data_IF_282731455810
#
_entry.id   IF_282731455810
#
_cell.length_a   1.000
_cell.length_b   1.000
_cell.length_c   1.000
_cell.angle_alpha   90.00
_cell.angle_beta   90.00
_cell.angle_gamma   90.00
#
_symmetry.space_group_name_H-M   'P 1'
#
loop_
_entity.id
_entity.type
_entity.pdbx_description
1 polymer ?
#
# COMPACT_ATOMS: atom_id res chain seq x y z
N UNK A 1 -28.48 13.17 19.38
CA UNK A 1 -27.61 12.14 18.88
C UNK A 1 -27.91 11.24 18.28
N UNK A 2 -27.37 10.30 17.77
CA UNK A 2 -27.74 9.23 16.92
C UNK A 2 -28.00 7.62 18.35
N UNK A 3 -27.75 8.15 19.64
CA UNK A 3 -28.13 7.65 20.82
C UNK A 3 -29.61 7.96 21.45
N UNK A 4 -29.73 9.57 21.26
CA UNK A 4 -31.37 9.90 21.51
C UNK A 4 -32.31 9.36 20.18
N UNK A 5 -31.58 9.56 19.04
CA UNK A 5 -32.65 9.21 18.03
C UNK A 5 -32.97 7.89 17.92
N UNK A 6 -32.45 6.84 18.48
CA UNK A 6 -32.44 5.41 18.47
C UNK A 6 -33.25 5.26 20.10
N UNK A 7 -33.28 5.90 21.04
CA UNK A 7 -33.68 5.53 22.14
C UNK A 7 -32.53 4.56 22.94
N UNK A 8 -31.76 4.83 22.89
CA UNK A 8 -30.42 4.38 23.83
C UNK A 8 -29.85 4.91 25.01
N UNK A 9 -30.01 4.72 25.73
CA UNK A 9 -29.51 5.65 27.38
C UNK A 9 -28.34 5.70 27.38
N UNK A 10 -27.61 6.56 27.02
CA UNK A 10 -26.14 7.26 27.25
C UNK A 10 -26.26 7.86 28.41
N UNK A 11 -24.50 8.27 28.71
CA UNK A 11 -24.37 9.18 29.88
C UNK A 11 -22.77 9.65 29.47
N UNK A 12 -22.66 11.13 29.16
CA UNK A 12 -21.71 12.03 28.77
C UNK A 12 -20.39 11.68 30.43
N UNK A 13 -19.71 10.76 30.50
CA UNK A 13 -18.41 10.07 31.23
C UNK A 13 -16.89 11.30 31.45
N UNK A 14 -16.65 11.89 30.45
CA UNK A 14 -15.81 12.59 30.13
C UNK A 14 -15.17 13.01 28.95
N UNK A 15 -14.27 13.52 28.40
CA UNK A 15 -13.56 14.00 27.19
C UNK A 15 -12.06 13.53 27.43
N UNK A 16 -11.50 13.35 26.05
CA UNK A 16 -10.33 13.51 25.84
C UNK A 16 -9.62 14.94 25.30
N UNK A 17 -8.46 15.04 26.40
CA UNK A 17 -7.83 15.91 26.02
C UNK A 17 -6.36 15.54 25.77
N UNK A 18 -5.49 16.95 24.95
CA UNK A 18 -4.00 16.70 24.30
C UNK A 18 -3.07 16.49 25.11
N UNK A 19 -3.48 17.87 26.49
CA UNK A 19 -2.30 18.13 27.59
C UNK A 19 -1.25 17.30 28.22
N UNK A 20 -2.14 16.01 28.38
CA UNK A 20 -1.50 15.29 29.19
C UNK A 20 -1.32 13.80 28.93
N UNK A 21 -0.53 12.66 29.48
CA UNK A 21 -0.88 11.63 29.17
C UNK A 21 -1.31 10.60 30.35
N UNK A 22 -2.12 11.19 30.92
CA UNK A 22 -2.90 11.16 32.24
C UNK A 22 -4.63 11.04 32.05
N UNK A 23 -4.79 9.76 32.72
CA UNK A 23 -6.59 9.49 32.81
C UNK A 23 -6.58 9.76 34.40
N UNK A 24 -7.75 11.00 34.34
CA UNK A 24 -8.32 11.39 35.60
C UNK A 24 -9.28 11.44 35.48
N UNK A 25 -10.34 10.21 36.97
CA UNK A 25 -11.20 9.71 37.01
C UNK A 25 -11.85 11.08 38.71
N UNK A 26 -12.68 11.73 38.35
CA UNK A 26 -13.38 12.17 39.51
C UNK A 26 -14.84 11.72 39.96
N UNK A 27 -14.88 11.77 41.07
CA UNK A 27 -16.24 11.25 41.78
C UNK A 27 -16.32 11.92 42.78
N UNK A 28 -17.26 13.14 43.24
CA UNK A 28 -17.54 13.89 44.56
C UNK A 28 -16.32 14.24 44.72
N UNK A 29 -15.61 13.66 45.65
CA UNK A 29 -14.45 14.70 46.52
C UNK A 29 -12.80 13.46 46.30
N UNK A 30 -13.06 12.74 45.64
CA UNK A 30 -12.25 11.47 45.37
C UNK A 30 -11.38 12.09 43.90
N UNK A 31 -10.43 12.15 43.44
CA UNK A 31 -9.70 12.33 42.23
C UNK A 31 -8.61 10.94 42.35
N UNK A 32 -8.75 10.49 41.22
CA UNK A 32 -7.44 9.44 40.86
C UNK A 32 -6.97 9.80 39.36
N UNK A 33 -5.72 9.86 39.35
CA UNK A 33 -4.43 9.89 38.24
C UNK A 33 -3.88 8.40 38.08
N UNK A 34 -4.12 8.15 36.42
CA UNK A 34 -3.41 6.79 36.12
C UNK A 34 -2.53 7.43 35.22
N UNK A 35 -1.26 7.41 35.21
CA UNK A 35 -0.25 7.56 34.32
C UNK A 35 -0.70 6.43 33.40
N UNK A 36 -0.87 6.82 31.34
CA UNK A 36 -1.05 5.88 30.57
C UNK A 36 -0.12 5.65 29.54
N UNK A 37 1.28 5.65 30.02
CA UNK A 37 2.14 4.80 29.70
C UNK A 37 2.44 4.04 30.59
N UNK A 38 2.39 4.59 32.27
CA UNK A 38 2.75 2.84 32.87
C UNK A 38 1.64 2.26 32.66
N UNK A 39 0.18 2.11 32.56
CA UNK A 39 -0.97 1.43 32.15
C UNK A 39 -0.34 0.29 30.96
N UNK A 40 -0.14 1.38 29.83
CA UNK A 40 0.43 0.76 28.96
C UNK A 40 1.43 -0.69 28.89
N UNK A 41 2.46 -0.43 29.94
CA UNK A 41 3.77 -0.89 30.05
C UNK A 41 3.01 -2.09 31.10
N UNK A 42 2.10 -1.77 32.09
CA UNK A 42 1.82 -3.26 32.45
C UNK A 42 1.12 -3.96 31.65
N UNK A 43 0.03 -3.46 31.12
CA UNK A 43 -0.85 -4.19 30.01
C UNK A 43 -0.09 -4.90 29.00
N UNK A 44 1.34 -4.14 28.33
CA UNK A 44 1.66 -4.94 27.30
C UNK A 44 2.87 -5.79 27.34
N UNK A 45 3.27 -5.76 28.74
CA UNK A 45 4.23 -6.90 29.40
C UNK A 45 4.76 -7.99 28.61
N UNK A 46 3.39 -8.49 28.66
CA UNK A 46 3.29 -10.00 28.60
C UNK A 46 3.15 -10.07 26.95
N UNK A 47 3.18 -9.27 26.07
CA UNK A 47 2.67 -9.61 24.66
C UNK A 47 4.13 -9.26 24.44
N UNK A 48 4.99 -8.29 25.06
CA UNK A 48 6.31 -8.24 24.74
C UNK A 48 7.51 -8.91 24.96
N UNK A 49 6.95 -10.08 25.99
CA UNK A 49 7.93 -11.21 26.54
C UNK A 49 7.49 -12.21 25.74
N UNK A 50 6.62 -12.48 25.08
CA UNK A 50 6.17 -13.03 23.63
C UNK A 50 6.50 -12.93 22.45
N UNK A 51 7.00 -11.58 22.22
CA UNK A 51 7.10 -10.92 20.91
C UNK A 51 9.04 -11.03 20.86
N UNK A 52 9.21 -11.05 21.77
CA UNK A 52 11.00 -11.22 22.10
C UNK A 52 11.30 -12.20 22.12
N UNK A 53 10.77 -13.16 21.98
CA UNK A 53 10.69 -14.69 21.90
C UNK A 53 10.49 -15.29 20.27
N UNK A 54 9.73 -14.55 19.90
CA UNK A 54 9.46 -14.94 18.40
C UNK A 54 10.02 -14.06 17.47
N UNK A 55 10.68 -12.74 17.47
CA UNK A 55 11.35 -11.47 16.78
C UNK A 55 12.41 -11.85 17.04
N UNK A 56 13.44 -11.48 15.47
CA UNK A 56 14.39 -11.03 15.20
C UNK A 56 14.99 -9.89 15.41
N UNK A 57 16.28 -9.48 15.36
CA UNK A 57 17.22 -8.33 15.57
C UNK A 57 16.53 -7.02 16.17
N UNK A 58 16.35 -7.93 17.85
CA UNK A 58 15.89 -6.82 19.23
C UNK A 58 14.50 -5.87 18.20
N UNK A 59 13.48 -6.73 17.40
CA UNK A 59 12.52 -5.64 16.76
C UNK A 59 11.66 -6.04 17.89
N UNK A 60 11.06 -6.53 18.64
CA UNK A 60 10.25 -6.92 20.06
C UNK A 60 10.42 -5.42 20.90
N UNK A 61 11.97 -5.64 21.11
CA UNK A 61 12.32 -4.17 21.81
C UNK A 61 11.93 -3.03 21.42
N UNK A 62 12.60 -2.69 19.77
CA UNK A 62 12.22 -1.06 19.51
C UNK A 62 10.83 -1.41 19.41
N UNK A 63 9.81 -2.05 18.98
CA UNK A 63 8.33 -1.67 18.94
C UNK A 63 7.38 -1.18 20.11
N UNK A 64 8.39 -1.98 21.53
CA UNK A 64 7.57 -1.57 22.93
C UNK A 64 8.50 0.11 23.04
N UNK A 65 9.81 0.21 22.57
CA UNK A 65 10.16 1.67 23.04
C UNK A 65 9.97 2.30 22.40
N UNK A 66 9.96 2.40 20.74
CA UNK A 66 9.11 3.36 19.60
C UNK A 66 7.42 3.56 19.91
N UNK A 67 6.91 3.02 20.38
CA UNK A 67 5.23 3.55 20.29
C UNK A 67 5.13 5.08 20.38
N UNK A 68 5.85 5.92 20.90
CA UNK A 68 5.96 7.42 20.84
C UNK A 68 6.33 7.98 19.67
N UNK A 69 7.69 7.11 19.15
CA UNK A 69 8.07 8.14 18.52
C UNK A 69 7.90 8.28 16.81
N UNK A 70 6.38 6.87 16.38
CA UNK A 70 6.28 7.25 15.00
C UNK A 70 5.02 7.34 14.99
N UNK A 71 4.70 8.82 14.49
CA UNK A 71 3.57 9.20 14.20
C UNK A 71 3.16 9.10 13.08
N UNK A 72 1.54 8.69 13.21
CA UNK A 72 1.01 8.64 11.18
C UNK A 72 0.75 10.66 10.92
N UNK A 73 1.45 10.91 10.25
CA UNK A 73 1.73 11.91 9.72
C UNK A 73 0.84 12.11 9.05
N UNK A 74 -0.15 13.26 8.44
CA UNK A 74 -0.54 13.36 6.86
C UNK A 74 -0.81 14.71 6.75
N UNK A 75 -0.35 14.94 5.43
CA UNK A 75 -0.53 16.13 4.67
C UNK A 75 -0.83 16.17 3.54
N UNK A 76 -1.53 16.92 3.10
CA UNK A 76 -2.04 16.40 1.47
C UNK A 76 -1.91 17.79 0.98
N UNK A 77 -1.58 17.97 -0.66
CA UNK A 77 -1.19 19.35 -1.49
C UNK A 77 -3.01 19.93 -1.85
N UNK A 78 -2.11 20.84 -1.75
CA UNK A 78 -3.36 22.18 -1.68
C UNK A 78 -3.99 22.39 -3.08
N UNK A 79 -4.20 21.14 -3.79
CA UNK A 79 -4.90 21.00 -5.04
C UNK A 79 -6.17 19.67 -4.62
N UNK A 80 -5.92 18.98 -3.91
CA UNK A 80 -6.34 18.09 -3.38
C UNK A 80 -7.54 18.44 -2.69
N UNK A 81 -9.32 18.01 -3.30
CA UNK A 81 -10.37 18.33 -2.98
C UNK A 81 -11.18 17.59 -1.92
N UNK A 82 -11.33 15.72 -1.93
CA UNK A 82 -11.52 15.00 -1.42
C UNK A 82 -12.87 14.32 -2.07
N UNK A 83 -13.14 14.92 -3.17
CA UNK A 83 -14.39 14.35 -3.54
C UNK A 83 -14.47 13.93 -5.02
N UNK A 84 -15.31 12.74 -5.10
CA UNK A 84 -15.11 12.06 -6.32
C UNK A 84 -15.40 13.22 -7.64
N UNK A 85 -16.05 14.08 -7.80
CA UNK A 85 -16.37 15.13 -8.63
C UNK A 85 -15.23 16.08 -9.46
N UNK A 86 -14.75 16.10 -8.65
CA UNK A 86 -13.12 16.91 -8.39
C UNK A 86 -12.13 16.02 -9.52
N UNK A 87 -11.90 14.93 -9.78
CA UNK A 87 -11.17 14.12 -10.37
C UNK A 87 -12.42 13.51 -11.79
N UNK A 88 -13.53 13.89 -11.82
CA UNK A 88 -14.62 13.75 -12.90
C UNK A 88 -14.83 12.05 -12.76
N UNK A 89 -14.92 11.59 -11.41
CA UNK A 89 -15.50 10.32 -10.95
C UNK A 89 -16.84 10.15 -10.95
N UNK A 90 -17.73 8.92 -11.54
CA UNK A 90 -18.72 9.05 -11.58
C UNK A 90 -18.67 7.33 -10.85
N UNK A 91 -19.28 7.14 -9.57
CA UNK A 91 -18.97 5.99 -8.62
C UNK A 91 -20.67 4.64 -9.66
N UNK A 92 -21.47 5.33 -10.52
CA UNK A 92 -22.78 5.06 -10.74
C UNK A 92 -22.27 5.08 -12.06
N UNK A 93 -21.15 4.86 -12.89
CA UNK A 93 -20.87 4.54 -14.22
C UNK A 93 -21.09 3.29 -14.59
N UNK A 94 -22.22 3.03 -15.77
CA UNK A 94 -22.85 1.67 -16.17
C UNK A 94 -22.04 1.99 -17.73
N UNK A 95 -21.91 2.92 -18.37
CA UNK A 95 -21.08 2.78 -19.80
C UNK A 95 -19.56 2.48 -20.04
N UNK A 96 -19.17 1.73 -20.70
CA UNK A 96 -17.48 1.62 -20.68
C UNK A 96 -17.18 2.25 -21.25
N UNK A 97 -15.45 2.89 -20.44
CA UNK A 97 -14.86 4.13 -20.85
C UNK A 97 -13.96 3.66 -22.12
N UNK A 98 -13.75 2.77 -22.57
CA UNK A 98 -12.74 1.67 -23.30
C UNK A 98 -11.11 1.99 -22.75
N UNK A 99 -11.26 1.99 -21.98
CA UNK A 99 -9.81 2.10 -21.38
C UNK A 99 -9.20 1.10 -20.52
N UNK A 100 -8.88 0.14 -20.92
CA UNK A 100 -9.10 -1.19 -19.95
C UNK A 100 -7.59 -1.28 -19.58
N UNK A 101 -8.45 -2.36 -18.22
CA UNK A 101 -7.12 -2.64 -16.90
C UNK A 101 -7.38 -4.29 -16.69
N UNK A 102 -6.31 -4.96 -16.95
CA UNK A 102 -6.19 -6.19 -16.38
C UNK A 102 -5.67 -6.56 -14.83
N UNK A 103 -6.41 -7.05 -14.19
CA UNK A 103 -5.77 -7.38 -12.93
C UNK A 103 -5.80 -9.38 -13.13
N UNK A 104 -4.00 -9.89 -13.18
CA UNK A 104 -3.76 -10.53 -12.90
C UNK A 104 -3.70 -11.35 -11.59
N UNK A 105 -3.93 -12.67 -12.06
CA UNK A 105 -4.16 -13.57 -10.47
C UNK A 105 -3.49 -14.21 -10.53
N UNK A 106 -3.15 -15.13 -9.42
CA UNK A 106 -2.50 -16.62 -9.10
C UNK A 106 -3.58 -16.88 -7.97
N UNK A 107 -3.81 -18.78 -7.69
CA UNK A 107 -4.18 -19.12 -6.46
C UNK A 107 -3.39 -18.89 -5.43
N UNK A 108 -3.99 -18.22 -4.31
CA UNK A 108 -3.87 -17.29 -3.22
C UNK A 108 -3.37 -15.65 -3.54
N UNK A 109 -3.59 -15.35 -4.21
CA UNK A 109 -3.54 -13.93 -4.67
C UNK A 109 -5.04 -13.44 -3.61
N UNK A 110 -5.03 -12.11 -3.01
CA UNK A 110 -6.15 -11.37 -2.47
C UNK A 110 -5.96 -10.04 -2.76
N UNK A 111 -6.80 -9.27 -2.82
CA UNK A 111 -7.29 -7.38 -2.69
C UNK A 111 -8.17 -7.56 -4.67
N UNK A 112 -8.03 -8.17 -4.90
CA UNK A 112 -8.78 -8.19 -6.70
C UNK A 112 -10.11 -7.43 -6.40
N UNK A 113 -10.80 -7.24 -5.60
CA UNK A 113 -12.12 -6.87 -5.46
C UNK A 113 -11.51 -5.02 -4.97
N UNK A 114 -11.08 -4.69 -4.38
CA UNK A 114 -10.98 -3.68 -3.43
C UNK A 114 -9.88 -3.05 -4.99
N UNK A 115 -9.03 -3.62 -5.36
CA UNK A 115 -8.38 -3.51 -6.67
C UNK A 115 -9.14 -2.65 -8.20
N UNK A 116 -9.99 -4.03 -8.10
CA UNK A 116 -10.96 -3.64 -9.36
C UNK A 116 -12.01 -2.44 -9.08
N UNK A 117 -12.29 -2.36 -7.96
CA UNK A 117 -13.44 -1.08 -7.45
C UNK A 117 -12.23 0.05 -7.70
N UNK A 118 -10.95 0.35 -7.19
CA UNK A 118 -10.34 1.48 -7.49
C UNK A 118 -10.01 1.88 -8.78
N UNK A 119 -9.49 0.71 -9.73
CA UNK A 119 -9.59 0.72 -10.74
C UNK A 119 -11.26 1.33 -11.46
N UNK A 120 -12.00 1.05 -11.24
CA UNK A 120 -13.34 1.27 -12.04
C UNK A 120 -13.72 2.42 -10.99
N UNK A 121 -13.69 3.15 -10.02
CA UNK A 121 -13.95 4.79 -9.72
C UNK A 121 -13.44 5.31 -10.80
N UNK A 122 -11.71 5.07 -10.99
CA UNK A 122 -10.71 5.91 -11.78
C UNK A 122 -10.99 5.75 -13.22
N UNK A 123 -12.46 4.95 -13.64
CA UNK A 123 -12.66 5.42 -15.10
C UNK A 123 -12.04 3.75 -15.74
N UNK A 124 -11.88 2.60 -15.86
CA UNK A 124 -11.22 1.71 -16.10
C UNK A 124 -12.08 0.75 -16.46
N UNK A 125 -12.46 0.19 -17.76
CA UNK A 125 -12.89 -1.25 -17.57
C UNK A 125 -11.85 -2.16 -17.18
N UNK A 126 -12.35 -3.00 -16.19
CA UNK A 126 -11.36 -3.76 -15.73
C UNK A 126 -12.03 -5.52 -15.97
N UNK A 127 -10.61 -6.33 -16.27
CA UNK A 127 -11.20 -7.34 -16.55
C UNK A 127 -9.79 -8.31 -15.63
N UNK A 128 -10.83 -9.37 -15.44
CA UNK A 128 -9.67 -10.46 -14.20
C UNK A 128 -9.36 -11.34 -14.97
N UNK A 129 -8.10 -11.56 -15.00
CA UNK A 129 -6.90 -12.99 -15.38
C UNK A 129 -6.45 -13.36 -14.52
N UNK A 130 -6.73 -14.71 -14.96
CA UNK A 130 -5.79 -15.92 -13.90
C UNK A 130 -4.55 -16.31 -14.97
N UNK A 131 -3.80 -16.47 -14.22
CA UNK A 131 -2.31 -17.28 -15.01
C UNK A 131 -2.76 -18.29 -15.70
N UNK A 132 -3.59 -19.14 -15.53
CA UNK A 132 -4.20 -19.93 -16.41
C UNK A 132 -4.60 -19.31 -17.72
N UNK A 133 -5.13 -18.58 -17.82
CA UNK A 133 -5.41 -17.77 -19.19
C UNK A 133 -4.45 -17.45 -20.07
N UNK A 134 -3.58 -16.90 -19.01
CA UNK A 134 -2.07 -16.55 -19.87
C UNK A 134 -1.19 -17.98 -20.66
N UNK A 135 -1.34 -18.31 -19.55
CA UNK A 135 -0.56 -19.90 -20.03
C UNK A 135 -0.92 -20.76 -21.09
N UNK A 136 -2.94 -20.78 -21.02
CA UNK A 136 -3.05 -20.92 -22.34
C UNK A 136 -3.26 -20.53 -23.69
N UNK A 137 -2.88 -19.11 -23.00
CA UNK A 137 -3.41 -18.33 -24.57
C UNK A 137 -4.25 -17.47 -24.96
N UNK A 138 -5.37 -17.97 -23.90
CA UNK A 138 -6.56 -17.64 -23.82
C UNK A 138 -6.04 -15.67 -24.25
N UNK A 139 -5.45 -15.61 -22.82
CA UNK A 139 -5.16 -14.10 -22.96
C UNK A 139 -4.05 -13.54 -22.95
N UNK A 140 -4.13 -12.69 -24.14
CA UNK A 140 -2.51 -12.00 -24.65
C UNK A 140 -2.28 -10.46 -23.60
N UNK A 141 -2.83 -10.11 -23.46
CA UNK A 141 -2.87 -8.85 -23.00
C UNK A 141 -2.55 -7.63 -24.01
N UNK A 142 -2.86 -7.85 -25.29
CA UNK A 142 -2.65 -6.95 -26.36
C UNK A 142 -3.86 -5.99 -26.42
N UNK A 143 -5.05 -6.38 -25.35
CA UNK A 143 -6.23 -5.26 -25.60
C UNK A 143 -6.13 -4.48 -24.46
N UNK A 144 -5.35 -4.62 -23.47
CA UNK A 144 -5.20 -4.08 -22.03
C UNK A 144 -3.94 -2.96 -22.29
N UNK A 145 -3.85 -1.42 -21.60
CA UNK A 145 -2.80 -0.34 -21.60
C UNK A 145 -2.38 -0.33 -20.06
N UNK A 146 -3.28 -1.17 -19.19
CA UNK A 146 -2.99 -1.35 -17.70
C UNK A 146 -2.54 -2.53 -17.12
N UNK A 147 -1.70 -3.01 -16.42
CA UNK A 147 -1.96 -4.61 -15.50
C UNK A 147 -1.68 -4.37 -14.53
N UNK A 148 -2.63 -5.19 -13.62
CA UNK A 148 -2.25 -5.18 -12.24
C UNK A 148 -2.00 -6.35 -11.21
N UNK A 149 -0.45 -6.46 -10.44
CA UNK A 149 -0.31 -7.36 -9.96
C UNK A 149 -0.99 -7.10 -8.95
N UNK A 150 -2.26 -8.13 -8.25
CA UNK A 150 -2.65 -7.93 -6.58
C UNK A 150 -1.85 -8.73 -5.47
N UNK A 151 -2.15 -8.44 -4.35
CA UNK A 151 -1.38 -8.37 -3.35
C UNK A 151 -2.08 -10.64 -3.24
N UNK A 152 -1.36 -10.88 -1.63
CA UNK A 152 -1.13 -11.96 -1.14
C UNK A 152 -0.40 -13.11 -0.49
N UNK A 153 -0.77 -14.14 -1.32
CA UNK A 153 0.21 -15.53 -0.80
C UNK A 153 0.62 -16.44 -2.35
N UNK A 154 0.25 -15.85 -3.37
CA UNK A 154 0.37 -16.84 -4.73
C UNK A 154 1.76 -17.64 -3.93
N UNK A 155 0.53 -19.37 -4.56
CA UNK A 155 1.46 -20.54 -5.05
C UNK A 155 1.44 -20.99 -2.91
N UNK A 156 0.73 -20.05 -2.13
CA UNK A 156 1.16 -20.41 -0.53
C UNK A 156 2.41 -20.09 -0.58
N UNK A 157 3.23 -19.17 -0.84
CA UNK A 157 4.79 -18.76 -0.90
C UNK A 157 5.80 -20.21 -0.70
N UNK A 158 5.56 -20.92 -1.22
CA UNK A 158 6.01 -22.11 -0.73
C UNK A 158 7.94 -22.46 -0.80
N UNK A 159 8.13 -21.87 -2.02
CA UNK A 159 8.76 -21.54 -2.67
C UNK A 159 9.85 -20.23 -2.39
N UNK A 160 9.17 -19.04 -1.52
CA UNK A 160 9.36 -18.03 -0.91
C UNK A 160 8.11 -16.98 -1.81
N UNK A 161 8.43 -16.00 -1.40
CA UNK A 161 7.10 -14.95 -1.75
C UNK A 161 6.79 -14.30 -3.39
N UNK A 162 6.19 -14.98 -3.93
CA UNK A 162 5.94 -14.80 -5.26
C UNK A 162 6.28 -15.44 -6.35
N UNK A 163 7.49 -16.08 -5.76
CA UNK A 163 8.80 -17.31 -6.66
C UNK A 163 8.02 -18.34 -7.92
N UNK A 164 6.82 -19.12 -7.07
CA UNK A 164 5.97 -19.97 -7.66
C UNK A 164 5.20 -19.17 -8.69
N UNK A 165 4.95 -17.97 -8.44
CA UNK A 165 3.70 -16.87 -9.66
C UNK A 165 4.94 -16.56 -10.78
N UNK A 166 6.07 -15.97 -10.51
CA UNK A 166 7.53 -15.37 -11.62
C UNK A 166 7.95 -17.01 -12.30
N UNK A 167 7.83 -18.33 -11.40
CA UNK A 167 7.92 -19.18 -12.08
C UNK A 167 6.76 -19.74 -13.46
N UNK A 168 5.44 -19.55 -13.13
CA UNK A 168 4.57 -19.44 -14.40
C UNK A 168 4.68 -18.73 -15.58
N UNK A 169 5.18 -17.19 -15.50
CA UNK A 169 5.57 -16.56 -16.15
C UNK A 169 7.21 -16.93 -16.68
N UNK A 170 8.01 -17.37 -16.43
CA UNK A 170 9.57 -17.83 -16.81
C UNK A 170 9.17 -18.90 -17.04
N UNK A 171 8.57 -19.93 -16.79
CA UNK A 171 9.12 -21.25 -17.61
C UNK A 171 7.55 -21.69 -18.76
N UNK A 172 6.86 -20.80 -18.96
CA UNK A 172 5.68 -21.00 -19.86
C UNK A 172 5.63 -20.14 -20.97
N UNK A 173 6.26 -20.41 -21.89
CA UNK A 173 5.96 -19.45 -23.22
C UNK A 173 5.26 -18.49 -23.38
N UNK A 174 3.77 -19.20 -23.54
CA UNK A 174 3.43 -17.80 -23.39
C UNK A 174 2.67 -16.96 -22.83
N UNK A 175 2.61 -17.17 -21.35
CA UNK A 175 2.55 -16.50 -20.57
C UNK A 175 3.92 -15.27 -20.27
N UNK A 176 4.78 -15.67 -20.87
CA UNK A 176 6.63 -14.64 -20.75
C UNK A 176 6.24 -14.03 -22.04
N UNK A 177 5.72 -14.60 -23.29
CA UNK A 177 5.26 -13.92 -24.56
C UNK A 177 4.33 -12.95 -24.51
N UNK A 178 3.46 -12.64 -23.89
CA UNK A 178 2.22 -12.11 -23.51
C UNK A 178 2.88 -10.60 -21.99
N UNK A 179 3.47 -11.06 -21.53
CA UNK A 179 4.08 -10.11 -20.58
C UNK A 179 5.14 -9.29 -21.61
N UNK A 180 6.51 -9.91 -22.09
CA UNK A 180 7.20 -9.22 -23.04
C UNK A 180 7.14 -8.57 -23.79
N UNK A 181 5.72 -8.65 -23.99
CA UNK A 181 5.18 -8.19 -25.57
C UNK A 181 4.39 -6.95 -24.93
N UNK A 182 3.74 -7.03 -23.52
CA UNK A 182 3.16 -5.85 -23.16
C UNK A 182 4.28 -4.90 -22.55
N UNK A 183 5.12 -5.42 -21.90
CA UNK A 183 6.27 -4.56 -21.17
C UNK A 183 7.14 -3.67 -22.75
N UNK A 184 7.27 -4.11 -23.43
CA UNK A 184 7.73 -3.66 -24.97
C UNK A 184 7.23 -2.63 -25.44
N UNK A 185 5.70 -2.86 -25.57
CA UNK A 185 5.11 -1.57 -25.39
C UNK A 185 5.08 -0.20 -25.03
N UNK A 186 5.25 1.02 -25.43
CA UNK A 186 5.40 2.38 -24.56
C UNK A 186 3.77 2.91 -24.65
N UNK A 187 2.17 2.91 -24.35
CA UNK A 187 1.56 3.02 -24.00
C UNK A 187 0.67 2.17 -22.92
N UNK A 188 1.61 1.74 -22.15
CA UNK A 188 1.38 0.68 -21.15
C UNK A 188 2.08 0.91 -19.64
N UNK A 189 1.14 0.73 -18.55
CA UNK A 189 1.43 0.86 -17.40
C UNK A 189 1.41 -0.46 -16.29
N UNK A 190 2.27 -0.72 -15.34
CA UNK A 190 1.91 -1.57 -14.44
C UNK A 190 1.93 -1.39 -13.04
N UNK A 191 0.94 -2.03 -12.16
CA UNK A 191 1.80 -1.50 -10.92
C UNK A 191 1.11 -3.08 -10.16
N UNK A 192 2.37 -3.30 -9.36
CA UNK A 192 2.55 -4.56 -8.66
C UNK A 192 2.31 -4.18 -7.00
N UNK A 193 1.51 -4.68 -5.93
CA UNK A 193 0.92 -4.43 -4.94
C UNK A 193 1.44 -5.87 -4.18
N UNK A 194 2.67 -5.59 -2.83
CA UNK A 194 2.31 -6.50 -1.73
C UNK A 194 3.43 -7.77 -2.47
N UNK A 195 2.23 -8.98 -2.85
CA UNK A 195 2.76 -9.82 -3.50
C UNK A 195 2.91 -9.83 -5.08
N UNK A 196 2.14 -8.94 -5.60
CA UNK A 196 2.73 -8.24 -6.56
C UNK A 196 4.42 -7.39 -6.92
N UNK A 197 4.26 -6.71 -6.34
CA UNK A 197 5.46 -6.06 -5.92
C UNK A 197 6.88 -7.06 -6.22
N UNK A 198 6.19 -8.17 -5.17
CA UNK A 198 7.50 -9.05 -5.08
C UNK A 198 7.95 -9.89 -6.54
N UNK A 199 6.85 -10.19 -7.04
CA UNK A 199 6.59 -10.89 -8.29
C UNK A 199 7.50 -9.63 -9.05
N UNK A 200 7.55 -8.27 -9.20
CA UNK A 200 7.68 -7.35 -10.27
C UNK A 200 9.36 -7.08 -10.42
N UNK A 201 9.29 -7.37 -9.14
CA UNK A 201 10.97 -7.51 -8.24
C UNK A 201 11.75 -8.81 -8.88
N UNK A 202 10.76 -10.20 -8.69
CA UNK A 202 11.55 -11.39 -8.82
C UNK A 202 11.35 -12.03 -10.31
N UNK A 203 10.67 -11.12 -11.38
CA UNK A 203 10.75 -11.09 -12.60
C UNK A 203 11.70 -9.66 -13.27
N UNK A 204 12.15 -8.64 -12.33
CA UNK A 204 13.13 -8.29 -12.70
C UNK A 204 12.65 -6.43 -13.80
N UNK A 205 11.44 -6.58 -13.59
CA UNK A 205 10.70 -5.34 -14.45
C UNK A 205 10.69 -4.34 -14.29
N UNK A 206 11.28 -3.98 -12.73
CA UNK A 206 11.77 -2.51 -12.45
C UNK A 206 12.37 -1.80 -12.51
N UNK A 207 13.83 -2.47 -12.56
CA UNK A 207 15.80 -2.22 -12.46
C UNK A 207 16.29 -2.94 -13.72
N UNK A 208 15.80 -3.36 -15.01
CA UNK A 208 16.48 -4.69 -15.93
C UNK A 208 17.63 -4.55 -16.20
N UNK A 209 18.28 -2.92 -16.15
CA UNK A 209 19.36 -2.55 -16.77
C UNK A 209 20.57 -2.14 -15.47
N UNK A 210 20.00 -2.38 -14.45
CA UNK A 210 20.78 -2.60 -12.82
C UNK A 210 21.58 -3.86 -13.04
N UNK A 211 23.05 -3.26 -12.85
CA UNK A 211 24.14 -4.44 -12.71
C UNK A 211 24.08 -5.49 -11.63
N UNK A 212 23.65 -4.87 -10.47
CA UNK A 212 23.08 -5.62 -9.27
C UNK A 212 21.32 -5.47 -9.22
N UNK A 213 20.96 -7.06 -8.96
CA UNK A 213 19.43 -6.97 -9.01
C UNK A 213 18.70 -6.48 -8.14
N UNK A 214 18.18 -6.23 -7.54
CA UNK A 214 17.01 -5.65 -6.39
C UNK A 214 15.97 -7.01 -6.26
N UNK A 215 16.37 -6.96 -4.78
CA UNK A 215 15.60 -8.49 -4.33
C UNK A 215 14.74 -8.00 -3.59
N UNK A 216 13.87 -8.86 -2.77
CA UNK A 216 12.70 -8.82 -2.03
C UNK A 216 13.30 -10.01 -0.77
N UNK A 217 13.79 -9.46 0.39
CA UNK A 217 14.29 -10.22 1.95
C UNK A 217 12.99 -10.58 2.45
N UNK A 218 12.65 -11.54 3.28
CA UNK A 218 12.27 -11.19 4.62
C UNK A 218 12.66 -10.19 5.54
N UNK A 219 11.29 -9.31 6.38
CA UNK A 219 11.49 -8.39 6.92
C UNK A 219 12.29 -9.22 8.12
N UNK A 220 13.34 -7.74 8.74
CA UNK A 220 14.08 -7.64 10.10
C UNK A 220 13.49 -8.54 11.52
N UNK A 221 12.38 -8.70 11.42
CA UNK A 221 11.66 -9.45 12.78
C UNK A 221 11.37 -11.29 12.14
N UNK A 222 11.53 -11.15 11.03
CA UNK A 222 11.40 -13.13 10.58
C UNK A 222 9.79 -12.80 11.05
N UNK A 223 9.10 -11.64 11.16
CA UNK A 223 7.34 -12.02 11.41
C UNK A 223 6.97 -11.35 10.25
N UNK A 224 5.49 -11.67 10.32
CA UNK A 224 4.31 -11.37 9.48
C UNK A 224 4.09 -9.87 10.20
N UNK A 225 4.50 -8.80 9.11
CA UNK A 225 4.04 -7.31 9.78
C UNK A 225 2.85 -7.16 9.79
N UNK A 226 1.87 -6.72 10.15
CA UNK A 226 0.83 -5.66 9.96
C UNK A 226 0.25 -4.81 10.63
N UNK A 227 0.18 -3.14 10.03
CA UNK A 227 0.27 -2.42 10.34
C UNK A 227 -0.57 -1.01 9.85
N UNK A 228 -0.90 -0.01 10.18
CA UNK A 228 -0.86 0.84 9.46
C UNK A 228 0.48 2.17 9.76
N UNK A 229 0.49 2.84 8.91
CA UNK A 229 2.00 3.42 8.66
C UNK A 229 1.59 4.49 7.77
N UNK A 230 2.98 5.69 8.09
CA UNK A 230 3.19 6.89 7.66
C UNK A 230 3.98 6.24 6.64
N UNK A 231 3.55 7.09 5.01
CA UNK A 231 4.73 7.16 4.13
C UNK A 231 4.70 8.40 3.63
N UNK A 232 6.25 8.89 3.02
CA UNK A 232 5.81 10.27 2.47
C UNK A 232 6.34 9.74 1.02
N UNK A 233 5.80 10.75 -0.02
CA UNK A 233 6.04 10.72 -1.85
C UNK A 233 7.03 11.39 -1.84
N UNK A 234 8.33 11.10 -2.42
CA UNK A 234 9.29 12.32 -2.72
C UNK A 234 8.72 12.91 -3.97
N UNK A 235 9.90 13.66 -4.91
CA UNK A 235 9.88 14.12 -6.12
C UNK A 235 9.92 13.00 -6.59
N UNK A 236 9.46 12.96 -7.76
CA UNK A 236 9.38 11.80 -8.77
C UNK A 236 8.73 12.39 -9.86
N UNK A 237 9.27 11.17 -11.05
CA UNK A 237 8.53 10.97 -12.19
C UNK A 237 7.34 10.03 -12.67
N UNK A 238 7.35 9.21 -11.74
CA UNK A 238 6.15 8.65 -11.67
C UNK A 238 4.40 8.80 -12.55
N UNK A 239 4.36 8.37 -13.41
CA UNK A 239 3.09 8.49 -14.24
C UNK A 239 2.09 8.27 -12.91
N UNK A 240 2.08 7.89 -11.99
CA UNK A 240 1.04 7.13 -11.00
C UNK A 240 0.82 8.47 -9.98
N UNK A 241 2.35 8.49 -9.51
CA UNK A 241 2.46 9.57 -8.29
C UNK A 241 3.13 10.70 -8.48
N UNK A 242 3.39 11.31 -9.46
CA UNK A 242 3.98 12.77 -9.66
C UNK A 242 3.19 13.57 -9.05
N UNK A 243 1.45 13.69 -8.93
CA UNK A 243 1.03 14.37 -8.66
C UNK A 243 1.00 14.95 -6.99
N UNK A 244 1.25 13.65 -6.57
CA UNK A 244 1.25 13.14 -5.34
C UNK A 244 3.07 13.75 -4.45
N UNK A 245 3.59 14.23 -5.07
CA UNK A 245 4.84 14.41 -4.75
C UNK A 245 4.71 15.95 -3.55
N UNK A 246 5.48 15.49 -2.39
CA UNK A 246 5.30 16.03 -1.22
C UNK A 246 4.27 15.69 -0.29
N UNK A 247 3.23 14.27 -0.74
CA UNK A 247 2.42 14.50 0.52
C UNK A 247 2.90 13.35 1.65
N UNK A 248 2.49 13.15 2.52
CA UNK A 248 2.37 12.64 3.89
C UNK A 248 0.84 12.02 3.91
N UNK A 249 0.99 10.52 3.43
CA UNK A 249 -0.26 9.74 3.33
C UNK A 249 0.02 8.67 5.10
N UNK A 250 -1.42 8.49 5.22
CA UNK A 250 -1.56 7.05 5.78
C UNK A 250 -1.49 5.87 4.83
N UNK A 251 -1.05 4.19 5.46
CA UNK A 251 -1.39 3.57 4.01
C UNK A 251 -1.60 1.97 5.02
N UNK A 252 -2.18 1.10 4.96
CA UNK A 252 -1.84 -0.45 5.20
C UNK A 252 -0.57 -0.81 4.80
N UNK A 253 0.03 -1.94 5.53
CA UNK A 253 0.91 -2.92 5.25
C UNK A 253 0.84 -4.48 6.11
N UNK A 254 1.13 -5.61 5.36
CA UNK A 254 1.01 -6.41 5.60
C UNK A 254 1.44 -7.96 4.99
N UNK A 255 2.72 -8.14 5.40
CA UNK A 255 3.77 -8.65 4.95
C UNK A 255 4.51 -9.44 5.56
N UNK A 256 5.07 -10.60 4.95
CA UNK A 256 6.38 -11.70 5.52
C UNK A 256 7.88 -10.96 5.07
N UNK A 257 7.98 -10.84 3.83
CA UNK A 257 9.01 -10.47 3.23
C UNK A 257 9.09 -9.25 2.06
N UNK A 258 8.73 -8.69 3.06
CA UNK A 258 8.66 -7.11 2.46
C UNK A 258 10.00 -6.16 2.31
N UNK A 259 11.02 -6.92 2.52
CA UNK A 259 11.88 -6.13 2.49
C UNK A 259 13.01 -5.57 1.01
N UNK A 260 13.03 -4.19 0.72
CA UNK A 260 13.78 -4.09 -0.48
C UNK A 260 15.36 -4.26 0.38
N UNK A 261 15.93 -5.19 -1.06
CA UNK A 261 17.39 -5.02 -0.65
C UNK A 261 17.54 -4.43 -2.34
N UNK A 262 18.66 -2.75 -2.11
CA UNK A 262 19.00 -2.17 -3.23
C UNK A 262 20.20 -2.02 -3.16
N UNK A 263 20.65 -2.82 -3.85
CA UNK A 263 22.02 -3.00 -3.69
C UNK A 263 22.99 -2.10 -4.29
N UNK A 264 22.69 -1.22 -5.21
CA UNK A 264 23.24 0.28 -6.01
C UNK A 264 23.07 1.31 -4.82
N UNK A 265 24.01 2.25 -5.49
CA UNK A 265 23.20 3.82 -4.81
C UNK A 265 22.14 3.98 -5.00
N UNK A 266 21.31 5.15 -3.99
CA UNK A 266 20.24 5.45 -3.77
C UNK A 266 19.54 6.44 -4.76
N UNK A 267 20.46 6.55 -5.41
CA UNK A 267 20.01 7.93 -6.70
C UNK A 267 20.12 7.25 -8.16
N UNK A 268 20.06 5.74 -7.96
CA UNK A 268 20.14 4.67 -9.49
C UNK A 268 18.49 4.25 -9.40
N UNK A 269 17.59 4.78 -7.94
CA UNK A 269 16.19 4.03 -7.99
C UNK A 269 15.63 5.43 -8.22
N UNK A 270 14.44 5.20 -8.73
CA UNK A 270 13.44 5.93 -8.65
C UNK A 270 12.47 5.87 -7.65
N UNK A 271 12.47 6.33 -6.48
CA UNK A 271 11.92 5.62 -5.55
C UNK A 271 10.85 7.18 -5.37
N UNK A 272 9.37 5.92 -5.32
CA UNK A 272 8.03 6.77 -5.45
C UNK A 272 7.58 6.95 -3.88
N UNK A 273 7.73 6.24 -2.57
CA UNK A 273 7.30 5.94 -1.53
C UNK A 273 8.39 5.85 -0.40
N UNK A 274 8.52 6.66 0.46
CA UNK A 274 9.47 6.41 1.56
C UNK A 274 8.57 5.51 2.86
N UNK A 275 8.83 4.87 3.47
CA UNK A 275 8.42 5.06 5.01
C UNK A 275 8.75 6.07 5.81
N UNK A 276 7.65 6.96 6.50
CA UNK A 276 8.31 8.29 7.02
C UNK A 276 8.90 8.35 8.30
N UNK A 277 9.07 7.44 9.30
CA UNK A 277 10.12 7.37 9.64
C UNK A 277 11.29 5.95 9.93
N UNK A 278 12.14 5.73 9.68
CA UNK A 278 13.39 4.94 9.48
C UNK A 278 13.72 4.01 10.87
N UNK A 279 13.20 4.53 11.66
CA UNK A 279 13.50 2.89 13.15
C UNK A 279 11.88 2.07 13.00
N UNK A 280 12.33 0.63 13.21
CA UNK A 280 11.16 -0.28 13.63
C UNK A 280 10.39 0.09 14.44
N UNK A 281 8.89 -0.26 14.53
CA UNK A 281 8.27 -0.25 12.88
C UNK A 281 7.70 0.77 12.54
N UNK A 282 7.89 1.70 12.22
CA UNK A 282 7.41 2.72 11.03
C UNK A 282 8.46 2.21 9.90
N UNK A 283 9.38 1.44 9.56
CA UNK A 283 10.24 1.02 8.33
C UNK A 283 9.73 -0.50 9.19
N UNK A 284 8.87 -1.29 8.97
CA UNK A 284 8.17 -2.55 9.40
C UNK A 284 9.11 -3.53 8.85
N UNK A 285 10.26 -3.15 7.70
CA UNK A 285 10.49 -4.49 6.78
C UNK A 285 12.28 -4.15 7.35
N UNK A 286 12.68 -2.83 7.36
CA UNK A 286 13.91 -2.91 7.33
C UNK A 286 14.73 -2.71 5.90
N UNK A 287 13.70 -2.09 5.20
CA UNK A 287 14.15 -2.00 3.43
C UNK A 287 15.29 -0.84 3.54
N UNK A 288 15.92 -1.11 2.28
CA UNK A 288 17.12 0.00 2.42
C UNK A 288 16.48 1.49 2.31
N UNK A 289 17.09 2.43 2.28
CA UNK A 289 16.42 3.82 2.15
C UNK A 289 14.87 4.08 2.91
N UNK A 290 14.98 3.33 3.38
CA UNK A 290 13.39 2.98 3.98
C UNK A 290 12.11 3.09 2.89
N UNK A 291 12.51 2.74 1.53
CA UNK A 291 11.80 2.39 0.62
C UNK A 291 10.84 1.55 0.67
N UNK A 292 9.36 2.25 0.55
CA UNK A 292 8.46 1.32 0.40
C UNK A 292 7.85 1.28 -1.08
N UNK A 293 7.94 1.94 -2.25
CA UNK A 293 7.86 1.81 -3.29
C UNK A 293 9.06 2.57 -3.86
N UNK A 294 9.22 1.53 -5.33
CA UNK A 294 10.12 2.66 -6.93
C UNK A 294 9.24 2.19 -8.32
N UNK A 295 9.62 2.54 -8.70
CA UNK A 295 9.05 3.24 -9.97
C UNK A 295 10.24 2.72 -11.02
N UNK A 296 10.16 2.24 -12.37
CA UNK A 296 10.59 2.21 -13.47
C UNK A 296 11.34 3.35 -13.91
N UNK A 297 12.51 3.29 -14.64
CA UNK A 297 13.52 4.85 -14.99
C UNK A 297 11.87 5.46 -15.73
N UNK A 298 11.26 4.70 -16.79
CA UNK A 298 10.74 5.86 -17.38
C UNK A 298 9.45 6.34 -16.25
N UNK A 299 9.11 5.68 -15.24
CA UNK A 299 7.84 6.36 -14.38
C UNK A 299 6.44 5.78 -14.73
N UNK A 300 6.69 4.51 -16.01
CA UNK A 300 5.18 3.60 -16.00
C UNK A 300 5.08 2.51 -14.86
N UNK A 301 6.16 1.90 -14.38
CA UNK A 301 5.97 0.61 -13.99
C UNK A 301 5.92 0.58 -12.38
N UNK A 302 5.02 0.33 -11.61
CA UNK A 302 5.51 1.08 -10.25
C UNK A 302 5.23 -0.47 -9.15
N UNK A 303 6.05 -0.48 -8.23
CA UNK A 303 5.55 -1.55 -7.22
C UNK A 303 6.00 -1.10 -5.91
N UNK A 304 5.42 -1.70 -5.25
CA UNK A 304 5.12 -0.83 -3.24
C UNK A 304 4.26 -1.80 -2.83
N UNK A 305 4.97 -2.37 -1.64
CA UNK A 305 4.77 -3.48 -0.60
C UNK A 305 3.48 -2.70 0.70
N UNK A 306 3.25 -1.70 0.63
CA UNK A 306 1.85 -1.16 1.26
C UNK A 306 1.05 -1.41 -0.01
N UNK A 307 -0.68 -1.12 0.71
CA UNK A 307 -1.95 -1.67 -0.12
C UNK A 307 -2.62 -0.73 -0.11
N UNK A 308 -2.60 0.92 -1.29
CA UNK A 308 -2.95 1.56 -1.60
C UNK A 308 -4.29 1.54 -1.62
N UNK A 309 -4.68 0.41 -2.21
CA UNK A 309 -6.32 0.30 -2.96
C UNK A 309 -7.35 -0.72 -1.45
N UNK A 310 -6.60 -0.13 -0.51
CA UNK A 310 -6.86 -0.46 1.17
C UNK A 310 -7.03 1.26 1.85
N UNK A 311 -7.02 2.17 1.40
CA UNK A 311 -6.45 3.38 1.68
C UNK A 311 -6.88 4.47 0.84
N UNK A 312 -8.00 4.52 -0.13
CA UNK A 312 -8.33 4.72 -1.14
C UNK A 312 -9.69 6.26 -0.17
N UNK A 313 -10.20 5.29 0.61
CA UNK A 313 -11.86 6.21 1.44
C UNK A 313 -10.86 6.39 2.79
N UNK A 314 -11.37 7.46 3.55
CA UNK A 314 -11.32 7.66 4.54
C UNK A 314 -11.01 6.51 5.95
N UNK A 315 -12.59 6.08 5.41
CA UNK A 315 -13.27 5.08 6.54
C UNK A 315 -12.20 3.77 6.52
N UNK A 316 -11.30 3.39 5.80
CA UNK A 316 -10.23 2.62 5.58
C UNK A 316 -9.19 2.77 6.39
N UNK A 317 -8.52 4.05 6.76
CA UNK A 317 -7.58 4.60 6.98
C UNK A 317 -7.91 4.36 8.99
N UNK A 318 -7.02 3.56 9.41
CA UNK A 318 -6.79 3.83 11.43
C UNK A 318 -7.08 5.15 11.54
N UNK A 319 -6.47 6.01 11.09
CA UNK A 319 -6.75 7.52 11.29
C UNK A 319 -6.73 8.27 10.15
N UNK A 320 -6.98 9.27 10.20
CA UNK A 320 -7.45 10.27 9.34
C UNK A 320 -7.64 11.67 9.92
N UNK A 321 -7.30 12.69 8.63
CA UNK A 321 -7.29 14.80 9.44
C UNK A 321 -8.95 14.60 9.68
N UNK A 322 -8.83 15.39 10.41
CA UNK A 322 -10.15 15.70 11.26
C UNK A 322 -10.85 16.33 10.46
N UNK A 323 -10.10 17.58 9.86
CA UNK A 323 -10.98 18.75 8.83
C UNK A 323 -10.81 18.13 7.71
N UNK A 324 -10.67 16.36 7.06
CA UNK A 324 -11.14 15.96 5.98
C UNK A 324 -11.93 14.70 6.08
N UNK A 325 -12.40 14.49 7.35
CA UNK A 325 -13.32 13.54 7.79
C UNK A 325 -14.41 13.48 6.65
N UNK A 326 -15.05 14.34 5.99
CA UNK A 326 -16.13 14.23 5.27
C UNK A 326 -15.49 14.28 3.41
N UNK A 327 -14.00 13.77 3.07
CA UNK A 327 -13.54 13.56 2.14
C UNK A 327 -14.59 12.36 1.65
N UNK A 328 -14.82 12.04 0.46
CA UNK A 328 -15.63 10.67 -0.04
C UNK A 328 -13.89 10.14 -0.53
N UNK A 329 -12.81 10.60 -0.82
CA UNK A 329 -11.83 9.58 -1.16
C UNK A 329 -10.63 10.35 -0.69
N UNK A 330 -9.38 9.16 -0.48
CA UNK A 330 -8.32 9.96 0.08
C UNK A 330 -7.39 10.41 -1.01
N UNK A 331 -6.16 10.74 -1.00
CA UNK A 331 -5.23 11.04 -2.28
C UNK A 331 -4.97 10.12 -3.20
N UNK A 332 -4.87 8.86 -2.43
CA UNK A 332 -4.58 7.46 -3.30
C UNK A 332 -5.51 6.85 -4.05
N UNK A 333 -6.23 7.79 -4.37
CA UNK A 333 -7.25 7.58 -5.54
C UNK A 333 -6.55 8.13 -6.82
N UNK A 334 -5.70 9.02 -6.75
CA UNK A 334 -5.03 9.86 -7.91
C UNK A 334 -4.19 9.22 -8.47
N UNK A 335 -3.87 7.86 -8.06
CA UNK A 335 -2.22 7.41 -8.14
C UNK A 335 -3.58 6.66 -9.49
N UNK A 336 -4.75 5.76 -9.22
CA UNK A 336 -5.54 5.40 -10.02
C UNK A 336 -5.79 6.40 -11.27
N UNK A 337 -6.59 7.26 -10.96
CA UNK A 337 -6.85 8.64 -12.08
C UNK A 337 -6.00 9.24 -12.94
N UNK A 338 -4.58 9.06 -12.14
CA UNK A 338 -3.49 9.45 -13.40
C UNK A 338 -2.92 8.44 -14.16
N UNK A 339 -3.02 6.89 -13.84
CA UNK A 339 -2.66 6.27 -15.03
C UNK A 339 -3.23 6.34 -16.39
N UNK A 340 -5.03 6.61 -15.24
CA UNK A 340 -6.33 6.42 -16.76
C UNK A 340 -5.87 8.00 -17.64
N UNK A 341 -5.62 9.25 -17.29
CA UNK A 341 -5.40 10.54 -17.75
C UNK A 341 -4.55 9.98 -18.56
N UNK A 342 -3.52 9.40 -17.93
CA UNK A 342 -2.33 8.99 -19.14
C UNK A 342 -2.13 8.39 -20.01
N UNK A 343 -3.00 7.15 -19.97
CA UNK A 343 -3.23 6.49 -20.89
C UNK A 343 -4.58 7.02 -22.03
N UNK A 344 -5.75 8.00 -21.85
CA UNK A 344 -6.22 8.42 -22.97
C UNK A 344 -5.44 9.82 -23.75
N UNK A 345 -4.58 10.00 -22.88
CA UNK A 345 -3.67 10.83 -23.60
C UNK A 345 -2.78 10.62 -24.08
N UNK A 346 -2.50 9.39 -24.03
CA UNK A 346 -0.58 8.86 -24.92
C UNK A 346 -1.76 9.28 -26.40
N UNK A 347 -0.19 9.60 -27.47
CA UNK A 347 -0.24 9.82 -28.65
C UNK A 347 -1.11 11.29 -29.30
N UNK A 348 -1.73 11.58 -28.37
CA UNK A 348 -2.23 12.88 -28.53
C UNK A 348 -1.46 14.28 -28.74
#
# INVERSE_FOLDING_TARGET
TYMEDNGIGYAKIGYPTPAERTIVIKKDEYTHAFDIDALRETWYKTSYLLDRDQSFNGCARKRRDNYKNQPVEMKFHDSFKGTLESYGISADRRTPSGVKAAIIREKGTNGEREMAYSLYLAGFDVKDVMMTDLISGRETLEDVNMIVFCGGFSNSDVLGSAKGWAGAFLFNPKAKEALDKFYARKDTLSLGICNGCQLMVELNLINPDHEKRTRMLHNDSHKFESNFLGVEIPQNDSVMFSSLSGDKLGIWVAHGEGKFSLPEAEDKYNVVARYNYSEYPGNPNGSDYNVAGICSADGRHLAMMPHLERAIFPWQNAWYLADHRQDEVTPWIEAFVNARKWIENFGK
#
